data_IF_605157857423
#
_entry.id   IF_605157857423
#
_cell.length_a   1.000
_cell.length_b   1.000
_cell.length_c   1.000
_cell.angle_alpha   90.00
_cell.angle_beta   90.00
_cell.angle_gamma   90.00
#
_symmetry.space_group_name_H-M   'P 1'
#
loop_
_entity.id
_entity.type
_entity.pdbx_description
1 polymer ?
#
# COMPACT_ATOMS: atom_id res chain seq x y z
N UNK A 1 -80.60 55.82 -38.02
CA UNK A 1 -79.40 55.13 -37.44
C UNK A 1 -79.62 55.68 -35.83
N UNK A 2 -80.13 54.89 -34.92
CA UNK A 2 -79.98 55.09 -33.81
C UNK A 2 -78.71 54.99 -32.70
N UNK A 3 -77.67 55.47 -31.98
CA UNK A 3 -76.21 55.17 -31.52
C UNK A 3 -76.90 54.94 -29.91
N UNK A 4 -76.34 53.48 -29.99
CA UNK A 4 -77.13 53.08 -28.04
C UNK A 4 -75.82 53.27 -27.42
N UNK A 5 -76.13 54.32 -26.59
CA UNK A 5 -74.91 54.91 -25.42
C UNK A 5 -74.92 53.66 -24.46
N UNK A 6 -73.77 52.53 -24.25
CA UNK A 6 -73.87 51.98 -23.01
C UNK A 6 -73.16 52.55 -22.27
N UNK A 7 -73.65 53.14 -21.35
CA UNK A 7 -73.12 53.84 -20.08
C UNK A 7 -72.70 52.45 -18.95
N UNK A 8 -71.71 52.34 -19.26
CA UNK A 8 -71.02 50.92 -18.39
C UNK A 8 -70.91 51.49 -16.65
N UNK A 9 -71.79 51.46 -16.27
CA UNK A 9 -71.83 51.62 -14.30
C UNK A 9 -71.24 50.36 -13.54
N UNK A 10 -70.17 50.90 -13.13
CA UNK A 10 -69.06 50.07 -12.20
C UNK A 10 -70.03 50.05 -10.91
N UNK A 11 -70.41 49.22 -10.50
CA UNK A 11 -71.06 49.04 -8.64
C UNK A 11 -69.91 48.84 -7.67
N UNK A 12 -69.47 49.67 -7.40
CA UNK A 12 -69.15 49.83 -6.79
C UNK A 12 -68.83 48.99 -4.92
N UNK A 13 -70.05 49.00 -5.25
CA UNK A 13 -70.37 47.49 -3.94
C UNK A 13 -69.28 46.67 -4.13
N UNK A 14 -69.55 46.32 -5.14
CA UNK A 14 -69.02 44.82 -5.58
C UNK A 14 -67.02 45.01 -5.61
N UNK A 15 -66.85 46.02 -5.85
CA UNK A 15 -65.30 45.90 -6.64
C UNK A 15 -64.81 46.40 -5.82
N UNK A 16 -65.40 47.40 -4.30
CA UNK A 16 -64.38 47.87 -3.17
C UNK A 16 -64.26 46.65 -2.33
N UNK A 17 -64.59 45.41 -2.53
CA UNK A 17 -63.80 44.75 -1.39
C UNK A 17 -62.53 43.77 -2.07
N UNK A 18 -62.94 43.20 -3.37
CA UNK A 18 -61.99 43.21 -4.82
C UNK A 18 -60.41 43.82 -4.50
N UNK A 19 -60.78 45.09 -4.56
CA UNK A 19 -60.34 46.36 -4.62
C UNK A 19 -59.17 46.12 -3.08
N UNK A 20 -59.60 46.14 -1.84
CA UNK A 20 -59.08 46.46 -0.57
C UNK A 20 -58.23 44.83 -0.36
N UNK A 21 -58.57 43.66 -1.14
CA UNK A 21 -57.81 42.86 -0.52
C UNK A 21 -56.77 42.50 -1.63
N UNK A 22 -56.52 43.15 -2.86
CA UNK A 22 -55.77 43.67 -3.90
C UNK A 22 -54.42 44.45 -3.33
N UNK A 23 -55.45 45.42 -2.52
CA UNK A 23 -54.23 46.59 -1.83
C UNK A 23 -53.69 45.50 -0.64
N UNK A 24 -54.14 44.55 0.00
CA UNK A 24 -53.80 43.89 1.19
C UNK A 24 -52.54 43.36 0.75
N UNK A 25 -52.70 42.14 -0.60
CA UNK A 25 -51.83 41.30 -0.98
C UNK A 25 -50.21 42.13 -1.87
N UNK A 26 -50.72 43.33 -2.11
CA UNK A 26 -49.77 44.47 -2.69
C UNK A 26 -48.57 44.77 -1.23
N UNK A 27 -49.46 45.03 -0.18
CA UNK A 27 -48.51 45.58 0.91
C UNK A 27 -48.07 43.85 1.85
N UNK A 28 -48.50 43.30 1.92
CA UNK A 28 -47.69 42.17 1.95
C UNK A 28 -46.20 41.56 1.45
N UNK A 29 -46.52 41.77 -0.05
CA UNK A 29 -45.00 41.36 -0.73
C UNK A 29 -44.08 42.35 -0.48
N UNK A 30 -44.73 43.35 -0.18
CA UNK A 30 -43.60 44.13 0.16
C UNK A 30 -42.16 44.00 1.07
N UNK A 31 -42.86 43.37 1.76
CA UNK A 31 -42.35 42.89 3.25
C UNK A 31 -41.25 42.00 3.06
N UNK A 32 -41.55 41.08 2.17
CA UNK A 32 -40.33 39.93 1.79
C UNK A 32 -38.98 40.71 1.34
N UNK A 33 -38.24 40.79 2.13
CA UNK A 33 -37.07 41.84 1.88
C UNK A 33 -35.98 40.61 1.97
N UNK A 34 -35.39 40.69 0.79
CA UNK A 34 -34.66 39.37 0.45
C UNK A 34 -33.09 39.71 1.69
N UNK A 35 -33.08 38.72 2.54
CA UNK A 35 -31.81 38.85 3.44
C UNK A 35 -30.71 38.57 2.50
N UNK A 36 -29.98 39.80 2.84
CA UNK A 36 -28.38 40.35 2.05
C UNK A 36 -27.97 38.40 2.48
N UNK A 37 -27.22 38.71 1.35
CA UNK A 37 -25.80 37.40 0.96
C UNK A 37 -25.15 37.67 2.26
N UNK A 38 -25.05 36.65 2.90
CA UNK A 38 -23.83 36.19 4.00
C UNK A 38 -22.63 36.89 3.35
N UNK A 39 -21.72 38.10 3.83
CA UNK A 39 -20.31 37.83 3.43
C UNK A 39 -20.14 36.49 3.51
N UNK A 40 -18.89 36.21 2.16
CA UNK A 40 -17.91 34.83 1.96
C UNK A 40 -16.78 34.64 3.50
N UNK A 41 -17.16 33.75 4.11
CA UNK A 41 -16.31 33.06 5.05
C UNK A 41 -15.11 33.46 4.68
N UNK A 42 -14.20 34.04 5.90
CA UNK A 42 -12.58 34.59 5.86
C UNK A 42 -12.08 33.11 5.56
N UNK A 43 -11.06 33.46 4.65
CA UNK A 43 -9.82 32.57 4.26
C UNK A 43 -9.35 31.66 5.78
N UNK A 44 -9.04 30.59 5.60
CA UNK A 44 -8.37 29.99 6.82
C UNK A 44 -7.51 30.41 7.05
N UNK A 45 -6.42 30.65 8.40
CA UNK A 45 -5.33 31.16 8.57
C UNK A 45 -4.20 29.79 7.92
N UNK A 46 -3.10 30.08 7.99
CA UNK A 46 -2.14 28.96 7.19
C UNK A 46 -2.18 28.16 8.13
N UNK A 47 -1.79 27.00 8.04
CA UNK A 47 -1.43 26.23 8.95
C UNK A 47 -0.16 26.22 9.74
N UNK A 48 0.20 26.20 11.32
CA UNK A 48 0.96 26.43 12.19
C UNK A 48 1.86 25.91 11.58
N UNK A 49 3.66 26.24 11.84
CA UNK A 49 4.53 25.42 11.74
C UNK A 49 4.58 24.00 12.22
N UNK A 50 5.53 23.61 11.49
CA UNK A 50 5.85 21.73 11.93
C UNK A 50 6.45 22.05 12.77
N UNK A 51 5.91 21.27 13.63
CA UNK A 51 7.04 21.31 15.10
C UNK A 51 8.20 20.70 14.88
N UNK A 52 9.61 21.09 15.59
CA UNK A 52 10.65 21.07 15.59
C UNK A 52 10.70 19.15 15.45
N UNK A 53 11.79 18.54 14.81
CA UNK A 53 11.87 17.43 14.76
C UNK A 53 12.54 17.21 16.16
N UNK A 54 12.28 15.72 16.48
CA UNK A 54 12.90 15.52 17.78
C UNK A 54 14.09 14.86 18.04
N UNK A 55 14.74 14.87 19.27
CA UNK A 55 16.02 14.59 18.89
C UNK A 55 16.70 13.23 18.13
N UNK A 56 17.61 13.26 17.76
CA UNK A 56 18.18 12.21 17.62
C UNK A 56 18.10 10.81 18.55
N UNK A 57 17.84 9.89 18.43
CA UNK A 57 17.84 8.58 19.18
C UNK A 57 19.64 8.33 19.69
N UNK A 58 19.78 7.54 20.37
CA UNK A 58 21.31 7.67 21.22
C UNK A 58 21.91 7.00 20.07
N UNK A 59 23.05 7.39 19.72
CA UNK A 59 23.66 6.10 18.94
C UNK A 59 23.69 4.99 19.17
N UNK A 60 23.35 4.15 18.25
CA UNK A 60 23.47 1.87 18.79
C UNK A 60 24.57 2.14 19.60
N UNK A 61 24.43 0.94 20.37
CA UNK A 61 25.50 0.47 20.64
C UNK A 61 26.29 -0.11 19.67
N UNK A 62 28.26 0.44 19.63
CA UNK A 62 28.77 -0.32 17.98
C UNK A 62 29.05 -1.75 18.56
N UNK A 63 28.24 -2.42 17.81
CA UNK A 63 29.06 -4.10 18.10
C UNK A 63 30.31 -3.95 18.02
N UNK A 64 31.10 -4.49 19.38
CA UNK A 64 32.32 -4.94 19.14
C UNK A 64 32.77 -5.84 17.92
N UNK A 65 33.78 -5.74 17.56
CA UNK A 65 34.14 -6.87 16.57
C UNK A 65 34.19 -8.09 17.40
N UNK A 66 34.25 -8.33 18.47
CA UNK A 66 34.53 -9.13 19.15
C UNK A 66 33.19 -10.26 19.08
N UNK A 67 32.14 -9.55 18.82
CA UNK A 67 30.92 -9.84 18.72
C UNK A 67 30.06 -10.47 17.59
N UNK A 68 31.06 -10.04 16.17
CA UNK A 68 31.03 -10.29 14.95
C UNK A 68 31.49 -12.29 14.98
N UNK A 69 30.94 -12.64 15.29
CA UNK A 69 31.77 -14.02 14.63
C UNK A 69 32.07 -14.37 12.91
N UNK A 70 32.23 -13.71 12.41
CA UNK A 70 32.83 -13.33 11.12
C UNK A 70 34.07 -14.58 10.98
N UNK A 71 34.79 -15.10 11.44
CA UNK A 71 35.85 -16.42 11.35
C UNK A 71 34.56 -17.74 11.67
N UNK A 72 33.37 -17.69 12.40
CA UNK A 72 32.50 -19.04 12.28
C UNK A 72 32.06 -19.74 10.89
N UNK A 73 31.78 -18.54 10.32
CA UNK A 73 31.97 -18.52 9.03
C UNK A 73 32.31 -18.25 7.58
N UNK A 74 33.67 -17.61 7.91
CA UNK A 74 34.79 -16.86 6.85
C UNK A 74 36.01 -17.53 7.14
N UNK A 75 36.13 -18.50 7.85
CA UNK A 75 37.09 -19.61 8.29
C UNK A 75 37.41 -20.36 7.01
N UNK A 76 39.04 -20.43 6.93
CA UNK A 76 39.26 -21.53 5.70
C UNK A 76 38.51 -23.25 5.66
N UNK A 77 37.75 -23.27 7.29
CA UNK A 77 36.89 -24.39 7.55
C UNK A 77 36.38 -25.07 6.23
N UNK A 78 36.57 -26.51 6.25
CA UNK A 78 36.19 -27.49 5.11
C UNK A 78 34.25 -27.31 5.04
N UNK A 79 33.95 -26.98 6.55
CA UNK A 79 32.05 -27.06 6.42
C UNK A 79 31.65 -25.30 5.53
N UNK A 80 32.02 -24.45 5.18
CA UNK A 80 31.31 -23.39 4.15
C UNK A 80 32.00 -23.76 3.15
N UNK A 81 33.29 -24.04 2.84
CA UNK A 81 34.03 -24.32 1.44
C UNK A 81 32.91 -25.65 0.90
N UNK A 82 33.02 -26.55 1.80
CA UNK A 82 32.20 -27.67 1.35
C UNK A 82 31.11 -27.49 0.76
N UNK A 83 29.97 -26.51 1.83
CA UNK A 83 28.77 -26.36 1.29
C UNK A 83 28.80 -25.47 0.03
N UNK A 84 29.56 -24.49 0.53
CA UNK A 84 29.24 -23.42 -0.81
C UNK A 84 29.52 -24.51 -2.40
N UNK A 85 30.76 -25.08 -2.08
CA UNK A 85 31.00 -26.34 -3.69
C UNK A 85 29.77 -27.66 -3.50
N UNK A 86 29.20 -27.60 -2.72
CA UNK A 86 27.71 -28.39 -3.14
C UNK A 86 26.66 -27.45 -3.70
N UNK A 87 26.68 -26.51 -3.38
CA UNK A 87 25.70 -25.57 -4.28
C UNK A 87 26.06 -24.79 -5.35
N UNK A 88 27.60 -24.73 -5.60
CA UNK A 88 27.94 -24.28 -6.64
C UNK A 88 27.71 -25.81 -7.64
N UNK A 89 27.49 -27.22 -7.38
CA UNK A 89 27.50 -28.11 -8.31
C UNK A 89 25.74 -28.52 -8.32
N UNK A 90 25.16 -28.03 -7.87
CA UNK A 90 23.40 -28.39 -7.75
C UNK A 90 22.90 -27.54 -8.63
N UNK A 91 21.58 -27.50 -9.04
CA UNK A 91 20.72 -26.96 -9.64
C UNK A 91 20.40 -25.72 -9.26
N UNK A 92 20.56 -25.12 -8.34
CA UNK A 92 20.50 -23.74 -8.03
C UNK A 92 21.49 -23.36 -8.72
N UNK A 93 22.72 -23.45 -8.61
CA UNK A 93 23.97 -23.32 -8.55
C UNK A 93 24.71 -23.38 -10.00
N UNK A 94 24.06 -23.96 -10.95
CA UNK A 94 24.40 -24.47 -12.08
C UNK A 94 23.23 -24.30 -13.25
N UNK A 95 22.25 -24.55 -13.07
CA UNK A 95 20.99 -23.77 -14.20
C UNK A 95 21.03 -22.46 -14.55
N UNK A 96 20.26 -22.69 -15.57
CA UNK A 96 20.51 -21.40 -16.32
C UNK A 96 18.73 -20.70 -16.37
N UNK A 97 17.71 -21.85 -15.28
CA UNK A 97 16.41 -20.97 -15.36
C UNK A 97 16.48 -19.62 -14.58
N UNK A 98 17.28 -19.43 -13.96
CA UNK A 98 17.54 -18.06 -13.28
C UNK A 98 16.82 -16.93 -14.66
N UNK A 99 17.59 -16.56 -15.54
CA UNK A 99 16.85 -15.63 -16.79
C UNK A 99 15.68 -15.40 -16.85
N UNK A 100 14.00 -16.80 -16.00
CA UNK A 100 13.21 -16.30 -16.33
C UNK A 100 12.94 -15.78 -14.95
N UNK A 101 13.79 -15.77 -14.00
CA UNK A 101 13.47 -14.18 -13.14
C UNK A 101 13.19 -12.79 -13.68
N UNK A 102 13.24 -12.82 -14.88
CA UNK A 102 13.10 -11.13 -15.78
C UNK A 102 11.80 -10.70 -15.73
N UNK A 103 10.70 -11.98 -15.16
CA UNK A 103 9.44 -11.93 -15.85
C UNK A 103 8.41 -11.95 -14.28
N UNK A 104 7.99 -11.24 -13.80
CA UNK A 104 7.14 -10.77 -12.56
C UNK A 104 6.61 -12.24 -12.14
N UNK A 105 5.63 -13.02 -13.55
CA UNK A 105 5.05 -14.79 -12.59
C UNK A 105 6.42 -15.76 -12.95
N UNK A 106 7.40 -15.40 -12.85
CA UNK A 106 8.59 -16.35 -12.69
C UNK A 106 9.68 -16.03 -11.73
N UNK A 107 9.27 -14.82 -11.30
CA UNK A 107 11.04 -13.84 -10.45
C UNK A 107 10.88 -14.29 -8.94
N UNK A 108 9.67 -14.90 -8.48
CA UNK A 108 9.72 -15.44 -7.11
C UNK A 108 10.26 -16.96 -6.78
N UNK A 109 10.36 -17.79 -8.12
CA UNK A 109 10.72 -18.72 -7.70
C UNK A 109 12.35 -19.14 -8.57
N UNK A 110 12.25 -18.12 -9.46
CA UNK A 110 13.28 -17.93 -10.74
C UNK A 110 14.96 -16.93 -10.40
N UNK A 111 13.98 -16.08 -9.73
CA UNK A 111 15.52 -15.51 -9.06
C UNK A 111 15.88 -15.50 -7.78
N UNK A 112 17.19 -15.44 -7.56
CA UNK A 112 17.67 -15.35 -5.98
C UNK A 112 17.02 -14.33 -5.29
N UNK A 113 17.18 -13.19 -5.73
CA UNK A 113 16.92 -11.74 -5.41
C UNK A 113 15.29 -11.74 -5.02
N UNK A 114 14.75 -12.06 -5.70
CA UNK A 114 12.78 -11.94 -5.73
C UNK A 114 12.41 -13.36 -5.09
N UNK A 115 13.13 -14.10 -4.76
CA UNK A 115 12.73 -15.17 -3.85
C UNK A 115 12.79 -14.90 -2.50
N UNK A 116 13.72 -14.43 -2.08
CA UNK A 116 14.00 -13.74 -1.04
C UNK A 116 12.89 -12.57 -0.69
N UNK A 117 12.44 -11.99 -1.67
CA UNK A 117 11.41 -10.85 -1.40
C UNK A 117 10.12 -11.49 -1.22
N UNK A 118 9.98 -12.80 -2.50
CA UNK A 118 8.69 -13.23 -2.20
C UNK A 118 8.55 -13.85 -0.44
N UNK A 119 9.48 -14.27 -0.20
CA UNK A 119 9.39 -15.21 1.21
C UNK A 119 8.86 -14.04 2.38
N UNK A 120 9.89 -12.51 2.33
CA UNK A 120 9.84 -11.61 3.06
C UNK A 120 7.92 -11.27 2.88
N UNK A 121 7.39 -11.33 2.22
CA UNK A 121 5.89 -11.42 1.50
C UNK A 121 5.23 -11.78 1.95
N UNK A 122 5.82 -13.45 2.54
CA UNK A 122 4.81 -14.31 2.98
C UNK A 122 4.31 -15.40 2.34
N UNK A 123 5.55 -15.53 1.11
CA UNK A 123 5.52 -16.82 0.70
C UNK A 123 4.81 -16.94 -0.60
N UNK A 124 4.24 -15.87 -1.00
CA UNK A 124 3.08 -15.84 -2.13
C UNK A 124 3.98 -15.61 -3.47
N UNK A 125 3.72 -16.72 -4.45
CA UNK A 125 4.36 -16.06 -5.95
C UNK A 125 3.90 -14.68 -6.47
N UNK A 126 2.72 -14.46 -6.35
CA UNK A 126 1.92 -13.46 -6.77
C UNK A 126 2.05 -12.37 -5.75
N UNK A 127 2.88 -12.22 -4.94
CA UNK A 127 3.38 -10.63 -3.91
C UNK A 127 4.01 -10.47 -5.26
N UNK A 128 5.05 -10.53 -6.50
CA UNK A 128 6.21 -10.51 -6.95
C UNK A 128 5.43 -9.85 -8.23
N UNK A 129 5.21 -8.20 -8.16
CA UNK A 129 4.56 -7.51 -9.25
C UNK A 129 5.41 -7.30 -10.62
N UNK A 130 6.72 -6.85 -10.10
CA UNK A 130 7.79 -6.59 -10.98
C UNK A 130 8.57 -8.34 -11.19
N UNK A 131 9.04 -8.15 -12.34
CA UNK A 131 10.41 -9.12 -12.38
C UNK A 131 11.53 -8.45 -12.28
N UNK A 132 12.55 -9.78 -11.82
CA UNK A 132 13.99 -9.36 -11.75
C UNK A 132 14.56 -8.76 -12.58
N UNK A 133 15.18 -7.33 -12.92
CA UNK A 133 15.82 -6.80 -13.95
C UNK A 133 17.19 -6.87 -13.94
N UNK A 134 18.16 -7.77 -13.01
CA UNK A 134 18.94 -9.01 -12.99
C UNK A 134 19.05 -9.80 -12.12
N UNK A 135 18.53 -11.23 -12.66
CA UNK A 135 17.89 -12.24 -12.05
C UNK A 135 19.32 -12.40 -12.19
N UNK A 136 19.69 -13.56 -10.40
CA UNK A 136 20.33 -14.43 -9.90
C UNK A 136 20.31 -15.12 -9.73
N UNK A 137 20.74 -16.54 -9.57
CA UNK A 137 20.78 -18.15 -9.23
C UNK A 137 20.84 -17.72 -7.45
N UNK A 138 20.01 -18.78 -6.97
CA UNK A 138 19.61 -18.56 -5.89
C UNK A 138 21.05 -19.18 -5.23
N UNK A 139 21.39 -17.96 -4.16
CA UNK A 139 22.69 -18.32 -3.59
C UNK A 139 22.22 -18.61 -1.71
N UNK A 140 23.19 -18.23 -0.78
CA UNK A 140 22.86 -18.62 0.41
C UNK A 140 22.20 -18.23 1.46
N UNK A 141 22.04 -16.65 1.07
CA UNK A 141 20.72 -15.60 1.62
C UNK A 141 19.51 -16.12 1.08
N UNK A 142 19.21 -16.75 -0.25
CA UNK A 142 17.85 -17.00 -0.81
C UNK A 142 16.88 -18.39 0.69
N UNK A 143 18.02 -19.18 1.10
CA UNK A 143 17.73 -19.98 1.88
C UNK A 143 18.11 -19.54 3.32
N UNK A 144 18.91 -18.72 4.07
CA UNK A 144 19.64 -18.58 4.85
C UNK A 144 19.47 -17.03 5.56
N UNK A 145 19.73 -16.74 6.97
CA UNK A 145 19.67 -15.38 7.60
C UNK A 145 20.66 -14.64 7.35
N UNK A 146 21.71 -14.86 6.12
CA UNK A 146 23.11 -14.61 6.16
C UNK A 146 23.03 -12.80 6.07
N UNK A 147 24.20 -12.46 7.29
CA UNK A 147 24.15 -10.94 7.45
C UNK A 147 23.05 -10.30 8.16
N UNK A 148 22.21 -11.35 8.98
CA UNK A 148 21.21 -10.73 9.50
C UNK A 148 21.65 -10.19 10.94
N UNK A 149 21.90 -11.52 11.77
CA UNK A 149 22.57 -10.70 13.10
C UNK A 149 24.18 -11.01 13.46
N UNK A 150 24.82 -11.38 12.44
CA UNK A 150 26.43 -11.72 12.31
C UNK A 150 27.02 -12.42 13.27
N UNK A 151 25.93 -13.79 13.44
CA UNK A 151 26.02 -14.36 14.74
C UNK A 151 25.81 -15.70 13.71
N UNK A 152 25.92 -17.00 14.10
CA UNK A 152 25.47 -17.90 14.24
C UNK A 152 24.41 -18.80 13.87
N UNK A 153 23.18 -17.60 14.39
CA UNK A 153 21.85 -17.75 14.20
C UNK A 153 21.64 -17.23 12.42
N UNK A 154 22.62 -17.00 12.00
CA UNK A 154 22.43 -16.80 10.45
C UNK A 154 22.79 -17.61 9.60
N UNK A 155 22.83 -18.76 9.88
CA UNK A 155 22.39 -19.96 9.17
C UNK A 155 21.32 -20.90 9.48
N UNK A 156 20.42 -19.82 10.50
CA UNK A 156 18.47 -20.35 10.90
C UNK A 156 18.24 -19.99 8.85
N UNK A 157 17.07 -20.53 8.50
CA UNK A 157 16.44 -21.12 6.84
C UNK A 157 15.61 -19.82 7.49
N UNK A 158 15.55 -19.12 6.08
CA UNK A 158 14.69 -17.62 6.04
C UNK A 158 13.20 -17.69 6.32
N UNK A 159 12.60 -19.16 6.20
CA UNK A 159 11.39 -19.57 6.90
C UNK A 159 11.11 -20.77 7.33
N UNK A 160 10.52 -21.25 7.98
CA UNK A 160 10.08 -22.92 8.17
C UNK A 160 8.49 -22.65 8.39
N UNK A 161 7.74 -21.74 7.92
CA UNK A 161 6.27 -21.80 8.23
C UNK A 161 5.78 -22.78 7.32
N UNK A 162 4.08 -23.40 7.41
CA UNK A 162 3.49 -24.29 6.58
C UNK A 162 3.29 -22.92 5.52
N UNK A 163 3.31 -23.98 4.48
CA UNK A 163 3.21 -23.08 3.58
C UNK A 163 1.81 -23.63 2.90
N UNK A 164 1.00 -22.36 2.03
CA UNK A 164 -0.16 -22.25 1.66
C UNK A 164 0.26 -23.03 -0.11
N UNK A 165 -0.46 -23.75 -0.26
CA UNK A 165 -0.16 -24.37 -1.87
C UNK A 165 -0.30 -23.30 -2.50
N UNK A 166 -0.35 -23.06 -3.50
CA UNK A 166 -0.55 -21.87 -4.70
C UNK A 166 -1.25 -22.37 -5.66
N UNK A 167 -1.21 -23.87 -5.81
CA UNK A 167 -1.87 -24.34 -7.18
C UNK A 167 -3.16 -25.23 -6.08
N UNK A 168 -3.23 -25.17 -5.23
CA UNK A 168 -4.54 -26.09 -4.89
C UNK A 168 -5.14 -24.95 -3.19
N UNK A 169 -6.32 -24.03 -3.71
CA UNK A 169 -6.75 -23.91 -2.59
C UNK A 169 -7.34 -24.55 -1.46
N UNK A 170 -6.92 -23.61 -0.53
CA UNK A 170 -7.45 -24.21 0.93
C UNK A 170 -6.04 -24.82 1.39
N UNK A 171 -4.90 -25.53 0.72
CA UNK A 171 -4.39 -26.58 1.22
C UNK A 171 -2.80 -25.99 1.33
N UNK A 172 -2.04 -26.39 2.59
CA UNK A 172 -1.30 -26.26 2.91
C UNK A 172 -0.42 -27.46 3.02
N UNK A 173 0.91 -26.93 2.91
CA UNK A 173 2.06 -27.94 3.18
C UNK A 173 2.94 -28.09 4.75
N UNK A 174 3.41 -28.81 5.88
CA UNK A 174 3.90 -28.49 6.70
C UNK A 174 4.86 -29.40 7.15
N UNK A 175 6.20 -29.26 6.23
CA UNK A 175 7.20 -30.58 6.39
C UNK A 175 8.57 -29.79 7.40
N UNK A 176 8.55 -29.37 8.56
CA UNK A 176 9.22 -28.47 9.14
C UNK A 176 10.08 -27.42 8.31
N UNK A 177 11.21 -27.78 8.13
CA UNK A 177 12.66 -27.26 7.26
C UNK A 177 12.33 -27.20 5.74
N UNK A 178 11.48 -28.44 5.61
CA UNK A 178 11.48 -28.40 3.49
C UNK A 178 9.94 -27.33 3.71
N UNK A 179 9.52 -26.69 4.35
CA UNK A 179 8.52 -25.68 3.79
C UNK A 179 9.46 -24.56 3.00
N UNK A 180 10.40 -24.45 3.54
CA UNK A 180 11.44 -23.44 2.46
C UNK A 180 11.43 -23.72 1.24
N UNK A 181 11.59 -25.06 0.85
CA UNK A 181 11.70 -25.37 -0.69
C UNK A 181 10.69 -25.55 -1.15
N UNK A 182 9.29 -25.49 -0.83
CA UNK A 182 8.08 -25.96 -0.97
C UNK A 182 7.56 -24.53 -1.80
N UNK A 183 7.70 -23.32 -1.32
CA UNK A 183 7.45 -22.31 -1.44
C UNK A 183 7.72 -21.96 -3.27
N UNK A 184 8.66 -22.56 -4.01
CA UNK A 184 8.46 -22.77 -5.03
C UNK A 184 7.58 -24.12 -5.72
#
# INVERSE_FOLDING_TARGET
>A
MRRGDRTFSVDLRRVGPALVVLLLMVVLAACSGETGEQGPQGEQGPPGPQGEQGPAGPAGESASMADLSCVGCHDDSTIITGKAASVGVSRHGTGESFVRGASASCAGCHSGGAFTEMIAAGGNPGAIEEGDPDPTRQDCKACHLIHTTYTGEDWALTTTDPVALYAVEGATFDGGSGNLCTNC
#
